data_IF_372508939911
#
_entry.id   IF_372508939911
#
_cell.length_a   1.000
_cell.length_b   1.000
_cell.length_c   1.000
_cell.angle_alpha   90.00
_cell.angle_beta   90.00
_cell.angle_gamma   90.00
#
_symmetry.space_group_name_H-M   'P 1'
#
loop_
_entity.id
_entity.type
_entity.pdbx_description
1 polymer ?
#
# COMPACT_ATOMS: atom_id res chain seq x y z
N UNK A 1 9.91 5.49 -1.09
CA UNK A 1 11.17 5.35 -3.04
C UNK A 1 9.96 6.09 -4.42
N UNK A 2 11.00 6.74 -4.62
CA UNK A 2 10.49 7.25 -6.22
C UNK A 2 11.33 6.57 -7.07
N UNK A 3 12.33 7.87 -7.64
CA UNK A 3 13.30 7.40 -8.65
C UNK A 3 14.25 6.42 -8.06
N UNK A 4 14.36 5.96 -6.82
CA UNK A 4 15.31 5.11 -6.37
C UNK A 4 14.16 3.58 -6.41
N UNK A 5 12.96 3.45 -6.60
CA UNK A 5 12.51 2.27 -6.73
C UNK A 5 11.81 1.46 -8.09
N UNK A 6 10.90 0.68 -7.55
CA UNK A 6 10.37 0.35 -8.89
C UNK A 6 10.17 0.77 -10.30
N UNK A 7 9.77 1.78 -10.13
CA UNK A 7 9.45 2.68 -11.32
C UNK A 7 11.03 3.81 -11.37
N UNK A 8 12.24 3.47 -11.04
CA UNK A 8 12.91 4.27 -11.37
C UNK A 8 13.51 4.76 -13.16
N UNK A 9 12.94 3.22 -14.05
CA UNK A 9 12.97 3.28 -15.29
C UNK A 9 11.49 2.72 -15.58
N UNK A 10 11.52 2.42 -16.89
CA UNK A 10 10.03 1.97 -17.97
C UNK A 10 9.03 3.40 -17.68
N UNK A 11 7.74 3.02 -18.39
CA UNK A 11 6.61 3.92 -18.82
C UNK A 11 6.16 5.01 -16.97
N UNK A 12 6.76 4.48 -16.17
CA UNK A 12 6.18 5.26 -14.83
C UNK A 12 7.44 6.36 -14.48
N UNK A 13 8.70 5.79 -14.93
CA UNK A 13 9.83 6.99 -14.68
C UNK A 13 9.00 8.38 -14.79
N UNK A 14 9.23 8.91 -13.44
CA UNK A 14 8.64 10.30 -13.55
C UNK A 14 10.29 11.27 -12.76
N UNK A 15 11.36 10.68 -12.29
CA UNK A 15 12.86 11.10 -11.79
C UNK A 15 12.01 12.01 -10.20
N UNK A 16 10.66 11.88 -10.04
CA UNK A 16 10.29 12.37 -8.53
C UNK A 16 11.09 11.61 -7.32
N UNK A 17 11.69 12.34 -6.21
CA UNK A 17 12.41 11.49 -5.22
C UNK A 17 11.41 10.86 -4.21
N UNK A 18 12.04 9.92 -3.38
CA UNK A 18 10.74 9.07 -2.40
C UNK A 18 10.77 9.88 -1.18
N UNK A 19 9.58 9.87 -0.39
CA UNK A 19 9.32 10.75 1.03
C UNK A 19 9.99 9.95 2.06
N UNK A 20 10.78 8.79 1.58
CA UNK A 20 11.41 8.26 3.08
C UNK A 20 12.25 9.15 4.20
N UNK A 21 12.90 9.97 3.19
CA UNK A 21 13.79 10.81 3.77
C UNK A 21 12.68 11.84 4.78
N UNK A 22 11.35 12.26 5.04
CA UNK A 22 10.58 12.57 5.72
C UNK A 22 10.09 11.90 6.41
N UNK A 23 10.26 10.89 6.77
CA UNK A 23 9.80 10.21 8.27
C UNK A 23 10.75 10.66 9.39
N UNK A 24 9.29 11.03 10.52
CA UNK A 24 9.96 11.61 11.57
C UNK A 24 10.01 13.07 11.88
N UNK A 25 9.87 13.77 10.05
CA UNK A 25 9.62 15.16 9.95
C UNK A 25 8.79 15.50 10.87
N UNK A 26 8.96 17.01 11.01
CA UNK A 26 7.75 17.88 11.56
C UNK A 26 6.25 17.94 10.07
N UNK A 27 5.41 17.60 10.88
CA UNK A 27 4.19 18.08 9.71
C UNK A 27 4.47 18.94 8.92
N UNK A 28 5.09 20.55 9.81
CA UNK A 28 4.44 21.73 9.35
C UNK A 28 5.66 21.91 7.77
N UNK A 29 6.51 21.05 7.97
CA UNK A 29 7.65 20.99 6.37
C UNK A 29 6.55 20.08 5.53
N UNK A 30 5.76 19.34 5.54
CA UNK A 30 4.61 18.54 4.70
C UNK A 30 3.42 19.52 4.32
N UNK A 31 3.53 20.32 5.20
CA UNK A 31 2.24 21.29 4.63
C UNK A 31 2.10 22.15 4.41
N UNK A 32 3.37 22.83 4.37
CA UNK A 32 3.75 23.85 3.40
C UNK A 32 4.23 23.29 2.12
N UNK A 33 4.87 21.95 1.85
CA UNK A 33 5.27 21.39 0.61
C UNK A 33 3.76 21.01 -0.18
N UNK A 34 2.80 20.93 1.03
CA UNK A 34 1.49 20.80 0.01
C UNK A 34 0.66 22.57 -0.77
N UNK A 35 1.44 23.04 0.20
CA UNK A 35 0.17 24.48 0.22
C UNK A 35 1.17 25.22 -1.04
N UNK A 36 2.16 24.63 -1.24
CA UNK A 36 3.46 25.92 -2.25
C UNK A 36 2.77 25.85 -3.61
N UNK A 37 3.43 26.58 -4.75
CA UNK A 37 3.16 26.72 -6.02
C UNK A 37 3.35 25.30 -6.88
N UNK A 38 4.05 24.40 -6.19
CA UNK A 38 4.04 23.31 -6.97
C UNK A 38 3.23 22.66 -7.13
N UNK A 39 2.50 22.16 -5.70
CA UNK A 39 1.29 21.44 -5.67
C UNK A 39 0.29 22.02 -5.40
N UNK A 40 -0.05 23.18 -5.20
CA UNK A 40 -1.11 24.48 -5.14
C UNK A 40 -2.12 23.98 -4.30
N UNK A 41 -2.03 22.77 -3.11
CA UNK A 41 -3.65 22.29 -2.63
C UNK A 41 -3.65 23.37 -1.09
N UNK A 42 -3.71 24.66 -1.02
CA UNK A 42 -3.91 26.30 -0.51
C UNK A 42 -5.23 26.10 -0.89
N UNK A 43 -6.38 26.46 0.30
CA UNK A 43 -7.06 26.20 0.35
C UNK A 43 -8.19 25.13 -0.42
N UNK A 44 -8.01 23.89 -1.10
CA UNK A 44 -8.47 22.90 -1.63
C UNK A 44 -9.01 21.95 -0.55
N UNK A 45 -8.72 21.91 0.46
CA UNK A 45 -8.83 20.90 1.44
C UNK A 45 -9.05 21.59 3.01
N UNK A 46 -9.27 20.72 4.42
CA UNK A 46 -9.94 21.42 5.14
C UNK A 46 -8.20 21.30 5.99
N UNK A 47 -8.14 21.94 6.71
CA UNK A 47 -6.88 21.82 7.81
C UNK A 47 -6.62 20.68 8.33
N UNK A 48 -7.87 19.98 8.88
CA UNK A 48 -7.74 18.81 9.36
C UNK A 48 -7.23 17.43 7.68
N UNK A 49 -8.27 18.04 6.65
CA UNK A 49 -7.35 16.89 6.02
C UNK A 49 -5.34 16.93 5.56
N UNK A 50 -5.44 18.34 5.55
CA UNK A 50 -3.70 18.41 5.77
C UNK A 50 -2.64 17.76 6.77
N UNK A 51 -3.39 17.59 7.79
CA UNK A 51 -2.40 17.12 9.11
C UNK A 51 -2.63 16.06 9.06
N UNK A 52 -3.58 14.28 8.65
CA UNK A 52 -4.01 13.68 8.17
C UNK A 52 -2.80 13.31 7.21
N UNK A 53 -2.75 14.16 6.25
CA UNK A 53 -1.83 13.88 5.01
C UNK A 53 -0.23 13.51 5.08
N UNK A 54 -0.02 14.84 6.76
CA UNK A 54 1.17 14.92 7.11
C UNK A 54 1.70 13.73 8.20
N UNK A 55 0.71 13.57 8.40
CA UNK A 55 1.07 12.15 9.44
C UNK A 55 1.01 11.05 8.70
N UNK A 56 0.09 10.62 7.86
CA UNK A 56 0.69 9.60 6.83
C UNK A 56 1.89 9.36 5.84
N UNK A 57 2.54 10.55 5.68
CA UNK A 57 3.74 11.03 5.22
C UNK A 57 4.63 10.75 6.90
N UNK A 58 4.65 11.76 7.70
CA UNK A 58 5.69 11.50 8.59
C UNK A 58 6.01 10.64 9.35
N UNK A 59 4.86 9.71 9.77
CA UNK A 59 4.34 8.72 10.78
C UNK A 59 4.10 7.43 10.28
N UNK A 60 3.20 7.56 9.27
CA UNK A 60 2.48 6.85 7.81
C UNK A 60 3.08 5.13 7.59
N UNK A 61 4.54 5.53 6.77
CA UNK A 61 5.45 5.05 6.02
C UNK A 61 5.70 3.80 6.65
N UNK A 62 6.17 2.76 5.75
CA UNK A 62 6.87 1.40 6.06
C UNK A 62 7.87 1.50 5.53
N UNK A 63 8.91 0.70 6.38
CA UNK A 63 10.22 -0.19 5.64
C UNK A 63 9.81 -1.61 4.04
N UNK A 64 9.00 -1.06 2.83
CA UNK A 64 8.66 -1.29 1.98
C UNK A 64 9.76 -2.73 1.48
N UNK A 65 11.51 -2.37 1.90
CA UNK A 65 11.98 -3.47 1.33
C UNK A 65 12.08 -4.61 2.69
N UNK A 66 11.89 -4.41 3.63
CA UNK A 66 11.94 -5.26 4.55
C UNK A 66 10.53 -6.18 4.58
N UNK A 67 9.73 -6.26 3.54
CA UNK A 67 8.44 -7.05 3.51
C UNK A 67 8.40 -7.49 2.12
N UNK A 68 9.21 -6.53 1.16
CA UNK A 68 8.86 -7.72 -0.26
C UNK A 68 10.22 -7.63 -1.06
N UNK A 69 10.76 -8.58 -1.59
CA UNK A 69 12.00 -8.95 -2.14
C UNK A 69 11.83 -8.18 -3.54
N UNK A 70 12.61 -7.22 -4.12
CA UNK A 70 12.78 -6.40 -5.14
C UNK A 70 12.39 -7.19 -6.61
N UNK A 71 13.46 -8.21 -6.59
CA UNK A 71 14.12 -8.47 -7.47
C UNK A 71 12.92 -9.15 -8.33
N UNK A 72 12.58 -10.60 -6.78
CA UNK A 72 11.29 -11.29 -6.98
C UNK A 72 10.03 -11.04 -7.35
N UNK A 73 9.63 -9.74 -6.38
CA UNK A 73 8.34 -9.27 -6.05
C UNK A 73 7.73 -9.96 -5.15
N UNK A 74 8.52 -11.27 -4.27
CA UNK A 74 7.99 -11.68 -3.17
C UNK A 74 7.85 -11.11 -1.61
N UNK A 75 6.68 -11.46 -1.03
CA UNK A 75 6.52 -11.06 0.30
C UNK A 75 6.83 -11.84 1.25
N UNK A 76 7.72 -11.45 2.01
CA UNK A 76 8.62 -11.76 3.23
C UNK A 76 7.71 -12.13 4.10
N UNK A 77 6.54 -13.08 4.28
CA UNK A 77 5.66 -13.54 5.18
C UNK A 77 5.00 -14.92 5.06
N UNK A 78 4.33 -15.49 5.93
CA UNK A 78 4.21 -16.35 5.96
C UNK A 78 2.46 -16.68 5.83
N UNK A 79 2.97 -17.60 4.49
CA UNK A 79 1.57 -17.95 3.49
C UNK A 79 0.41 -18.63 4.65
N UNK A 80 1.15 -19.28 5.19
CA UNK A 80 -0.20 -20.45 6.54
C UNK A 80 -0.77 -19.36 7.25
N UNK A 81 0.16 -18.05 7.81
CA UNK A 81 -0.78 -17.51 8.55
C UNK A 81 -1.49 -16.38 8.01
N UNK A 82 -0.96 -16.14 6.82
CA UNK A 82 -1.86 -15.34 5.64
C UNK A 82 -3.23 -15.56 5.42
N UNK A 83 -3.00 -17.48 5.50
CA UNK A 83 -4.37 -17.92 4.82
C UNK A 83 -5.45 -17.90 6.10
N UNK A 84 -4.96 -17.77 7.23
CA UNK A 84 -6.24 -17.74 8.08
C UNK A 84 -6.95 -16.26 8.36
N UNK A 85 -5.89 -14.85 8.35
CA UNK A 85 -6.59 -14.06 8.02
C UNK A 85 -7.03 -14.01 7.08
N UNK A 86 -7.17 -13.98 5.50
CA UNK A 86 -7.54 -14.30 4.30
C UNK A 86 -9.15 -14.74 4.56
N UNK A 87 -9.04 -16.01 5.01
CA UNK A 87 -10.36 -16.71 5.45
C UNK A 87 -11.35 -15.96 6.22
N UNK A 88 -10.77 -15.27 7.34
CA UNK A 88 -11.45 -14.45 8.16
C UNK A 88 -11.89 -12.83 7.93
N UNK A 89 -11.60 -11.92 7.04
CA UNK A 89 -11.57 -10.74 6.79
C UNK A 89 -11.75 -10.81 5.21
N UNK A 90 -11.25 -11.66 4.41
CA UNK A 90 -10.89 -10.77 3.09
C UNK A 90 -12.03 -11.79 2.01
N UNK A 91 -11.99 -12.92 2.65
CA UNK A 91 -12.51 -14.10 1.85
C UNK A 91 -14.01 -13.92 2.22
N UNK A 92 -14.92 -13.26 2.37
CA UNK A 92 -16.16 -12.89 2.58
C UNK A 92 -16.73 -11.96 1.62
N UNK A 93 -15.87 -11.18 0.40
CA UNK A 93 -15.65 -10.08 -0.63
C UNK A 93 -15.00 -11.07 -1.64
N UNK A 94 -14.27 -11.39 -1.21
CA UNK A 94 -12.74 -11.92 -2.45
C UNK A 94 -13.25 -13.22 -2.46
N UNK A 95 -14.03 -13.74 -1.97
CA UNK A 95 -14.23 -15.22 -2.86
C UNK A 95 -12.65 -16.15 -1.79
N UNK A 96 -13.11 -17.45 -1.70
CA UNK A 96 -12.06 -18.11 -0.86
C UNK A 96 -10.62 -18.75 -1.98
N UNK A 97 -10.73 -18.42 -3.10
CA UNK A 97 -9.85 -18.43 -4.85
C UNK A 97 -9.69 -16.97 -4.87
N UNK A 98 -9.77 -16.04 -4.19
CA UNK A 98 -9.61 -14.70 -4.52
C UNK A 98 -10.38 -14.34 -6.22
N UNK A 99 -10.86 -14.42 -6.53
CA UNK A 99 -11.85 -14.43 -8.15
C UNK A 99 -12.57 -13.21 -7.86
N UNK A 100 -13.27 -12.94 -6.47
CA UNK A 100 -14.01 -12.14 -6.62
C UNK A 100 -14.00 -10.22 -6.32
N UNK A 101 -14.62 -9.78 -6.53
CA UNK A 101 -15.50 -9.46 -7.29
C UNK A 101 -14.71 -9.79 -8.66
N UNK A 102 -15.79 -9.78 -9.73
CA UNK A 102 -15.11 -10.51 -11.16
C UNK A 102 -14.79 -9.26 -12.08
N UNK A 103 -15.23 -8.28 -11.69
CA UNK A 103 -14.90 -7.34 -12.31
C UNK A 103 -13.63 -6.41 -12.30
N UNK A 104 -12.60 -6.80 -11.09
CA UNK A 104 -11.43 -6.77 -10.42
C UNK A 104 -10.47 -7.86 -11.13
N UNK A 105 -9.35 -8.01 -11.67
CA UNK A 105 -8.17 -8.96 -11.87
C UNK A 105 -8.35 -10.09 -10.42
N UNK A 106 -8.37 -11.29 -10.75
CA UNK A 106 -7.68 -12.08 -9.70
C UNK A 106 -6.71 -11.70 -8.65
N UNK A 107 -6.86 -11.58 -7.67
CA UNK A 107 -6.16 -11.26 -6.27
C UNK A 107 -4.32 -12.12 -6.72
N UNK A 108 -4.51 -13.20 -6.50
CA UNK A 108 -2.96 -13.50 -6.91
C UNK A 108 -2.23 -13.54 -8.47
N UNK A 109 -3.08 -12.96 -9.15
CA UNK A 109 -2.65 -11.89 -10.51
C UNK A 109 -2.19 -10.58 -9.71
N UNK A 110 -3.20 -9.46 -9.25
CA UNK A 110 -2.54 -8.48 -8.74
C UNK A 110 -1.30 -8.61 -7.55
N UNK A 111 -1.40 -9.63 -6.65
CA UNK A 111 -0.53 -9.84 -5.99
C UNK A 111 0.88 -9.82 -5.89
N UNK A 112 0.83 -10.79 -7.43
CA UNK A 112 2.31 -11.01 -8.28
C UNK A 112 2.83 -10.22 -9.14
N UNK A 113 1.65 -9.85 -9.54
CA UNK A 113 2.12 -8.50 -10.76
C UNK A 113 2.43 -6.94 -9.93
N UNK A 114 1.97 -6.57 -8.76
CA UNK A 114 2.19 -5.21 -8.09
C UNK A 114 2.01 -5.50 -6.87
N UNK A 115 3.06 -5.94 -5.90
CA UNK A 115 2.94 -6.27 -4.56
C UNK A 115 2.98 -4.90 -3.73
N UNK A 116 3.88 -4.33 -4.25
CA UNK A 116 3.53 -2.70 -3.47
C UNK A 116 2.64 -2.41 -3.03
N UNK A 117 1.71 -1.89 -4.09
CA UNK A 117 0.01 -1.59 -4.39
C UNK A 117 -0.97 -2.56 -3.78
N UNK A 118 -0.69 -3.51 -3.56
CA UNK A 118 -1.35 -4.86 -2.63
C UNK A 118 -1.12 -4.73 -1.04
N UNK A 119 0.09 -4.78 -0.73
CA UNK A 119 0.32 -4.74 0.69
C UNK A 119 -0.44 -2.64 1.00
N UNK A 120 -0.38 -1.90 0.35
CA UNK A 120 -0.57 -0.53 0.61
C UNK A 120 -2.10 -0.98 0.67
N UNK A 121 -2.60 -1.27 -0.20
CA UNK A 121 -4.50 -1.19 0.01
C UNK A 121 -5.05 -2.49 0.81
N UNK A 122 -3.47 -3.15 1.72
CA UNK A 122 -4.43 -4.17 2.67
C UNK A 122 -3.91 -3.27 4.19
N UNK A 123 -3.21 -2.30 4.16
CA UNK A 123 -2.82 -1.55 4.94
C UNK A 123 -4.11 -0.32 5.27
N UNK A 124 -4.19 -0.10 4.20
CA UNK A 124 -5.34 1.18 4.02
C UNK A 124 -6.71 1.22 3.78
N UNK A 125 -6.86 0.32 3.18
CA UNK A 125 -8.06 -0.08 2.80
C UNK A 125 -7.94 0.45 0.93
N UNK A 126 -9.54 0.01 0.47
CA UNK A 126 -9.49 0.74 -0.78
C UNK A 126 -10.77 1.80 -0.80
N UNK A 127 -10.36 3.11 -0.78
CA UNK A 127 -11.57 4.65 -0.95
C UNK A 127 -12.71 3.64 -1.49
N UNK A 128 -13.49 4.37 -1.02
CA UNK A 128 -15.04 4.49 -1.58
C UNK A 128 -15.51 3.16 -2.07
N UNK A 129 -14.91 1.78 -1.20
CA UNK A 129 -15.23 0.49 -1.04
C UNK A 129 -15.41 0.06 -0.02
N UNK A 130 -16.19 -0.99 0.60
CA UNK A 130 -16.27 -1.61 1.68
C UNK A 130 -14.94 -2.59 2.42
N UNK A 131 -14.02 -2.23 1.71
CA UNK A 131 -12.66 -2.84 1.93
C UNK A 131 -12.25 -1.98 2.85
N UNK A 132 -11.85 -2.77 4.38
CA UNK A 132 -11.57 -2.28 5.07
C UNK A 132 -9.64 -2.20 5.67
N UNK A 133 -9.06 -1.13 6.07
CA UNK A 133 -7.66 -1.08 6.52
C UNK A 133 -7.24 -2.04 7.44
N UNK A 134 -6.22 -2.95 7.39
CA UNK A 134 -5.56 -3.62 8.20
C UNK A 134 -4.82 -3.37 9.19
N UNK A 135 -4.55 -1.53 9.11
CA UNK A 135 -3.05 -0.98 9.93
C UNK A 135 -3.74 -0.78 11.23
N UNK A 136 -4.82 -1.24 12.36
CA UNK A 136 -4.97 -1.64 13.63
C UNK A 136 -4.24 -2.70 13.48
N UNK A 137 -3.79 -3.58 12.80
CA UNK A 137 -3.44 -5.15 13.58
C UNK A 137 -1.41 -5.04 13.14
N UNK A 138 -1.06 -5.50 13.71
CA UNK A 138 0.75 -5.41 13.55
C UNK A 138 0.96 -5.99 12.00
N UNK A 139 2.01 -5.03 11.22
CA UNK A 139 2.33 -5.20 10.00
C UNK A 139 2.31 -6.33 9.14
N UNK A 140 3.11 -7.19 10.33
CA UNK A 140 3.35 -8.33 10.02
C UNK A 140 1.85 -9.00 9.61
N UNK A 141 1.36 -9.40 9.91
CA UNK A 141 -0.90 -9.51 9.60
C UNK A 141 -0.99 -9.22 8.09
N UNK A 142 -0.71 -8.14 7.66
CA UNK A 142 -0.55 -7.46 5.99
C UNK A 142 0.18 -8.17 5.20
N UNK A 143 2.05 -8.38 5.60
CA UNK A 143 2.98 -9.25 5.03
C UNK A 143 2.26 -10.87 4.70
N UNK A 144 2.07 -11.27 5.95
CA UNK A 144 1.87 -12.78 5.58
C UNK A 144 0.67 -12.62 4.96
N UNK A 145 -0.73 -11.53 4.83
CA UNK A 145 -1.74 -11.95 3.73
C UNK A 145 -1.49 -12.12 2.60
N UNK A 146 -0.25 -10.57 1.93
CA UNK A 146 0.36 -10.65 0.87
C UNK A 146 0.59 -11.96 0.54
N UNK A 147 1.57 -12.49 1.26
CA UNK A 147 1.77 -13.53 1.34
C UNK A 147 1.21 -15.11 0.27
N UNK A 148 0.19 -14.96 1.39
CA UNK A 148 -1.25 -15.88 1.22
C UNK A 148 -1.81 -15.50 -0.48
N UNK A 149 -1.93 -14.36 -0.75
CA UNK A 149 -2.20 -14.14 -1.90
C UNK A 149 -1.34 -13.92 -3.24
N UNK A 150 -0.39 -14.36 -2.91
CA UNK A 150 0.76 -15.02 -3.91
C UNK A 150 0.42 -16.03 -4.40
N UNK A 151 -0.15 -17.10 -3.40
CA UNK A 151 -0.38 -18.45 -3.60
C UNK A 151 -1.69 -18.85 -4.63
N UNK A 152 -2.82 -17.72 -4.83
CA UNK A 152 -4.04 -17.72 -5.60
C UNK A 152 -3.69 -18.09 -6.12
N UNK A 153 -5.11 -18.53 -7.82
CA UNK A 153 -4.65 -18.68 -8.74
C UNK A 153 -4.80 -17.34 -9.43
N UNK A 154 -4.25 -17.15 -10.67
CA UNK A 154 -3.46 -15.72 -11.61
C UNK A 154 -4.54 -15.35 -12.29
N UNK A 155 -5.40 -16.89 -12.47
CA UNK A 155 -6.54 -16.46 -13.97
C UNK A 155 -7.55 -17.12 -13.52
#
# INVERSE_FOLDING_TARGET
MGKDGAYASGSYKTGIGGLTHLQGADNAVVIAAMKDATHGFAGKMDEQDFTDLADFVTKGQIDIDAVIERESKKANGDAANGSRYYGTVCAGCHGKDGMMPKDMPPLGKLANKNPWEIIQKTLNGQPDEKMPAMRAFDLQVSVDILAYLQTLPKE
#
